data_IF_756503692929
#
_entry.id   IF_756503692929
#
_cell.length_a   1.000
_cell.length_b   1.000
_cell.length_c   1.000
_cell.angle_alpha   90.00
_cell.angle_beta   90.00
_cell.angle_gamma   90.00
#
_symmetry.space_group_name_H-M   'P 1'
#
loop_
_entity.id
_entity.type
_entity.pdbx_description
1 polymer ?
#
# COMPACT_ATOMS: atom_id res chain seq x y z
N UNK A 1 16.11 27.75 -4.52
CA UNK A 1 15.38 27.54 -2.66
C UNK A 1 14.68 26.17 -2.87
N UNK A 2 15.41 25.35 -1.90
CA UNK A 2 14.91 23.90 -1.99
C UNK A 2 13.74 23.32 -1.47
N UNK A 3 12.43 22.42 -1.90
CA UNK A 3 11.69 21.67 -1.30
C UNK A 3 11.82 20.40 -1.89
N UNK A 4 13.30 19.22 -1.38
CA UNK A 4 13.07 18.32 -1.72
C UNK A 4 11.57 17.81 -0.85
N UNK A 5 10.85 17.58 -1.40
CA UNK A 5 9.46 17.13 -0.61
C UNK A 5 8.84 15.26 -1.25
N UNK A 6 9.61 14.50 -0.32
CA UNK A 6 8.36 13.45 -0.07
C UNK A 6 8.46 12.03 -1.47
N UNK A 7 10.13 11.66 -1.78
CA UNK A 7 10.13 10.37 -2.35
C UNK A 7 11.04 9.05 -1.35
N UNK A 8 10.16 8.42 -0.15
CA UNK A 8 9.87 7.37 -1.17
C UNK A 8 9.20 6.85 0.89
N UNK A 9 7.80 7.50 0.96
CA UNK A 9 7.54 6.61 2.09
C UNK A 9 6.60 5.24 1.44
N UNK A 10 6.02 5.68 -0.27
CA UNK A 10 5.48 4.67 -0.81
C UNK A 10 6.62 3.22 -0.55
N UNK A 11 8.17 3.17 -1.19
CA UNK A 11 8.86 2.25 -0.92
C UNK A 11 9.12 1.52 0.62
N UNK A 12 8.76 1.97 0.91
CA UNK A 12 9.42 1.67 2.75
C UNK A 12 8.49 1.02 2.92
N UNK A 13 7.14 1.38 2.24
CA UNK A 13 5.58 0.54 2.83
C UNK A 13 4.97 -0.67 2.38
N UNK A 14 5.94 -0.94 0.69
CA UNK A 14 5.98 -1.65 -0.33
C UNK A 14 7.01 -2.74 0.38
N UNK A 15 8.24 -2.35 0.99
CA UNK A 15 9.02 -3.33 1.94
C UNK A 15 8.56 -3.98 3.23
N UNK A 16 7.99 -3.19 4.10
CA UNK A 16 7.49 -3.12 5.13
C UNK A 16 6.17 -4.45 4.50
N UNK A 17 5.02 -4.54 3.70
CA UNK A 17 4.54 -5.61 3.03
C UNK A 17 5.37 -6.83 2.92
N UNK A 18 6.30 -6.84 1.89
CA UNK A 18 6.85 -7.98 1.62
C UNK A 18 7.47 -8.63 2.97
N UNK A 19 8.55 -7.78 3.68
CA UNK A 19 7.92 -8.19 4.58
C UNK A 19 7.46 -9.38 5.76
N UNK A 20 6.38 -8.52 6.06
CA UNK A 20 5.30 -9.03 6.87
C UNK A 20 4.75 -10.52 5.99
N UNK A 21 4.44 -10.38 4.31
CA UNK A 21 4.02 -11.62 3.90
C UNK A 21 4.91 -12.31 4.05
N UNK A 22 6.61 -12.10 4.39
CA UNK A 22 7.59 -13.08 4.29
C UNK A 22 7.61 -13.93 5.82
N UNK A 23 7.61 -12.62 6.45
CA UNK A 23 7.18 -13.17 8.38
C UNK A 23 5.63 -14.66 8.20
N UNK A 24 5.13 -13.99 7.76
CA UNK A 24 4.17 -14.67 7.31
C UNK A 24 3.98 -15.87 6.92
N UNK A 25 4.69 -16.26 5.84
CA UNK A 25 5.25 -17.35 5.34
C UNK A 25 5.78 -18.13 6.02
N UNK A 26 6.83 -17.39 6.21
CA UNK A 26 7.98 -18.40 7.80
C UNK A 26 7.16 -18.99 8.86
N UNK A 27 6.24 -17.84 9.48
CA UNK A 27 5.11 -18.57 10.58
C UNK A 27 4.64 -19.92 10.18
N UNK A 28 4.53 -19.71 9.12
CA UNK A 28 2.70 -20.70 8.51
C UNK A 28 3.85 -22.12 8.24
N UNK A 29 5.10 -21.73 7.64
CA UNK A 29 6.19 -22.78 7.40
C UNK A 29 7.11 -23.77 8.76
N UNK A 30 7.21 -22.56 9.19
CA UNK A 30 7.00 -23.14 10.84
C UNK A 30 5.91 -24.03 11.75
N UNK A 31 5.12 -23.61 11.59
CA UNK A 31 4.21 -23.99 12.45
C UNK A 31 3.95 -25.68 11.80
N UNK A 32 3.34 -25.53 10.46
CA UNK A 32 3.77 -26.90 9.69
C UNK A 32 4.38 -27.36 10.00
N UNK A 33 5.96 -27.18 10.22
CA UNK A 33 7.22 -28.27 10.37
C UNK A 33 7.16 -28.64 11.79
N UNK A 34 6.94 -27.88 12.65
CA UNK A 34 6.46 -28.18 14.18
C UNK A 34 5.51 -28.51 15.25
N UNK A 35 4.19 -29.15 13.68
CA UNK A 35 2.98 -29.84 13.89
C UNK A 35 3.43 -31.27 12.95
N UNK A 36 4.13 -31.09 12.60
CA UNK A 36 4.83 -32.81 11.69
C UNK A 36 5.93 -33.37 11.87
N UNK A 37 6.07 -33.80 13.27
CA UNK A 37 6.88 -35.16 13.09
C UNK A 37 6.23 -36.63 12.97
N UNK A 38 4.80 -36.28 12.47
CA UNK A 38 3.94 -37.88 12.28
C UNK A 38 3.57 -37.66 10.85
N UNK A 39 2.91 -38.75 10.23
CA UNK A 39 1.96 -38.85 8.90
C UNK A 39 1.06 -37.87 8.78
N UNK A 40 0.88 -36.74 7.93
CA UNK A 40 0.16 -36.32 6.99
C UNK A 40 -1.39 -36.57 6.88
N UNK A 41 -1.71 -35.88 8.14
CA UNK A 41 -3.40 -35.51 7.84
C UNK A 41 -4.01 -34.19 8.36
N UNK A 42 -3.17 -33.30 7.70
CA UNK A 42 -3.50 -31.63 7.39
C UNK A 42 -3.57 -31.53 6.03
N UNK A 43 -4.05 -30.97 5.30
CA UNK A 43 -4.22 -30.91 3.86
C UNK A 43 -3.26 -29.68 3.72
N UNK A 44 -2.17 -30.02 3.17
CA UNK A 44 -1.32 -28.76 3.04
C UNK A 44 -1.95 -27.35 2.31
N UNK A 45 -1.55 -26.09 3.21
CA UNK A 45 -2.35 -25.12 2.36
C UNK A 45 -2.23 -24.98 0.88
N UNK A 46 -3.53 -25.43 0.42
CA UNK A 46 -3.04 -26.04 -1.00
C UNK A 46 -2.37 -24.66 -1.75
N UNK A 47 -2.30 -24.40 -3.27
CA UNK A 47 -1.52 -22.90 -3.54
C UNK A 47 -2.66 -22.31 -3.67
N UNK A 48 -4.04 -22.38 -4.31
CA UNK A 48 -5.17 -21.75 -4.27
C UNK A 48 -5.22 -20.85 -3.08
N UNK A 49 -5.15 -21.51 -1.75
CA UNK A 49 -5.08 -20.55 -0.43
C UNK A 49 -3.86 -19.67 0.17
N UNK A 50 -3.05 -19.53 -0.29
CA UNK A 50 -1.52 -19.01 -0.15
C UNK A 50 -2.08 -17.90 -1.69
N UNK A 51 -2.17 -18.53 -2.61
CA UNK A 51 -2.90 -17.34 -3.44
C UNK A 51 -3.83 -16.66 -3.29
N UNK A 52 -5.09 -16.86 -2.59
CA UNK A 52 -6.02 -16.28 -1.75
C UNK A 52 -5.59 -15.39 -0.98
N UNK A 53 -4.61 -15.96 0.29
CA UNK A 53 -4.39 -15.00 1.18
C UNK A 53 -3.39 -13.81 0.92
N UNK A 54 -2.45 -14.15 -0.48
CA UNK A 54 -1.56 -12.79 -0.66
C UNK A 54 -2.33 -12.05 -1.47
N UNK A 55 -3.47 -12.70 -2.06
CA UNK A 55 -4.38 -11.48 -2.92
C UNK A 55 -4.84 -10.52 -2.01
N UNK A 56 -5.39 -11.23 -0.74
CA UNK A 56 -6.98 -10.66 0.06
C UNK A 56 -5.51 -9.53 1.23
N UNK A 57 -4.32 -10.25 1.06
CA UNK A 57 -3.57 -9.88 2.23
C UNK A 57 -2.48 -8.44 1.67
N UNK A 58 -2.25 -8.87 0.23
CA UNK A 58 -1.17 -7.70 -0.37
C UNK A 58 -1.81 -6.95 -1.42
N UNK A 59 -2.32 -7.56 -2.39
CA UNK A 59 -3.11 -6.82 -3.63
C UNK A 59 -4.20 -6.04 -3.37
N UNK A 60 -5.04 -6.17 -2.45
CA UNK A 60 -5.93 -5.74 -2.14
C UNK A 60 -5.60 -4.11 -1.50
N UNK A 61 -4.89 -4.26 -0.64
CA UNK A 61 -4.39 -3.12 0.16
C UNK A 61 -3.82 -2.14 -0.48
N UNK A 62 -3.04 -3.01 -1.27
CA UNK A 62 -2.12 -2.18 -2.27
C UNK A 62 -2.63 -1.15 -3.38
N UNK A 63 -3.95 -1.73 -3.43
CA UNK A 63 -4.93 -1.25 -4.70
C UNK A 63 -5.93 0.01 -4.26
N UNK A 64 -6.34 -0.11 -3.03
CA UNK A 64 -6.85 0.86 -1.77
C UNK A 64 -5.79 2.15 -1.60
N UNK A 65 -4.46 1.95 -1.21
CA UNK A 65 -3.42 2.58 -1.45
C UNK A 65 -2.89 3.28 -2.09
N UNK A 66 -3.22 2.85 -3.61
CA UNK A 66 -2.69 3.46 -4.65
C UNK A 66 -4.02 4.87 -5.32
N UNK A 67 -5.41 3.81 -4.83
CA UNK A 67 -6.43 5.00 -5.27
C UNK A 67 -6.35 5.99 -4.32
N UNK A 68 -6.13 5.42 -2.57
CA UNK A 68 -6.20 7.00 -2.04
C UNK A 68 -5.36 8.02 -2.09
N UNK A 69 -3.82 7.52 -2.64
CA UNK A 69 -3.02 8.32 -3.44
C UNK A 69 -3.64 9.12 -4.45
N UNK A 70 -4.05 9.04 -4.78
CA UNK A 70 -4.72 9.05 -6.44
C UNK A 70 -5.70 10.57 -6.34
N UNK A 71 -6.75 9.87 -5.32
CA UNK A 71 -7.51 10.61 -5.01
C UNK A 71 -6.87 11.94 -4.05
N UNK A 72 -5.55 11.84 -3.47
CA UNK A 72 -5.42 13.04 -2.23
C UNK A 72 -4.27 13.75 -3.52
N UNK A 73 -3.69 13.53 -4.20
CA UNK A 73 -3.09 14.07 -5.70
C UNK A 73 -4.41 14.84 -6.32
N UNK A 74 -5.22 14.26 -6.62
CA UNK A 74 -6.39 15.19 -7.42
C UNK A 74 -6.80 16.17 -6.83
N UNK A 75 -7.48 15.68 -5.48
CA UNK A 75 -8.03 16.87 -4.28
C UNK A 75 -6.74 18.36 -4.32
N UNK A 76 -5.37 17.55 -3.80
CA UNK A 76 -4.17 18.81 -4.15
C UNK A 76 -4.39 19.81 -5.46
N UNK A 77 -4.44 18.97 -6.27
CA UNK A 77 -4.42 19.76 -8.08
C UNK A 77 -5.35 20.34 -8.03
N UNK A 78 -6.56 20.14 -7.24
CA UNK A 78 -8.07 20.42 -7.58
C UNK A 78 -7.96 22.14 -6.64
N UNK A 79 -7.61 22.09 -5.54
CA UNK A 79 -7.60 22.67 -4.44
C UNK A 79 -6.51 23.64 -4.96
N UNK A 80 -5.05 23.64 -5.53
CA UNK A 80 -4.01 24.99 -5.87
C UNK A 80 -5.19 25.39 -7.43
N UNK A 81 -5.67 24.66 -7.99
CA UNK A 81 -6.51 25.25 -9.29
C UNK A 81 -6.78 26.66 -9.04
N UNK A 82 -8.19 26.33 -7.75
CA UNK A 82 -8.87 27.23 -6.92
C UNK A 82 -8.13 28.08 -6.47
N UNK A 83 -7.51 28.06 -5.46
CA UNK A 83 -6.52 29.09 -4.87
C UNK A 83 -5.68 30.18 -6.43
N UNK A 84 -5.44 29.17 -7.49
CA UNK A 84 -4.59 30.47 -8.21
C UNK A 84 -5.99 30.90 -8.92
N UNK A 85 -7.35 30.49 -9.34
CA UNK A 85 -7.88 31.52 -9.69
C UNK A 85 -8.26 32.54 -8.54
N UNK A 86 -8.64 32.00 -7.54
CA UNK A 86 -8.58 33.02 -6.45
C UNK A 86 -7.72 33.98 -6.00
N UNK A 87 -6.41 34.10 -6.13
CA UNK A 87 -5.47 35.00 -6.42
C UNK A 87 -5.33 35.75 -7.92
N UNK A 88 -5.55 35.18 -9.21
CA UNK A 88 -5.90 36.10 -10.26
C UNK A 88 -7.13 37.30 -9.84
N UNK A 89 -8.36 36.75 -9.40
CA UNK A 89 -9.04 37.87 -9.36
C UNK A 89 -8.82 38.30 -8.42
N UNK A 90 -7.99 38.46 -7.03
CA UNK A 90 -7.79 39.74 -6.42
C UNK A 90 -6.65 40.11 -7.01
N UNK A 91 -5.73 40.13 -7.66
CA UNK A 91 -4.74 40.73 -8.65
C UNK A 91 -6.23 41.58 -9.24
N UNK A 92 -7.00 41.26 -10.08
CA UNK A 92 -7.81 41.82 -10.81
C UNK A 92 -8.10 43.08 -10.57
N UNK A 93 -8.88 42.90 -9.00
CA UNK A 93 -9.73 44.09 -7.95
C UNK A 93 -9.02 45.08 -7.09
N UNK A 94 -7.21 44.68 -7.59
CA UNK A 94 -5.95 45.53 -6.84
C UNK A 94 -5.69 46.81 -8.00
N UNK A 95 -6.05 46.78 -9.11
CA UNK A 95 -5.84 47.86 -10.02
C UNK A 95 -7.03 48.32 -10.19
#
# INVERSE_FOLDING_TARGET
MSTRSARYPSWIRWVTLAMLAHAFLTVVRADEHTRRPGPADLVPLSCNEIQRLFITLVVRPVHDASHRLGWSDWRRRHQARSRTSHYRRQATSQT
#
